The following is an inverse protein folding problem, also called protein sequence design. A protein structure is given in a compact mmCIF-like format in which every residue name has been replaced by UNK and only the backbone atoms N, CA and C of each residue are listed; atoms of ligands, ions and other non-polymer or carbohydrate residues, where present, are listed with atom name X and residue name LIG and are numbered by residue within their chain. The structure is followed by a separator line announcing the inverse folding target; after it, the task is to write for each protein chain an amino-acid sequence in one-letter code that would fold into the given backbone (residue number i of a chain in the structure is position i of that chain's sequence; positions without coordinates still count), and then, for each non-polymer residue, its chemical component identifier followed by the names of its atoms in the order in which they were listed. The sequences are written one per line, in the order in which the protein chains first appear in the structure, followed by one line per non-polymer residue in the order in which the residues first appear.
data_IF_619801081087
#
_entry.id   IF_619801081087
#
_cell.length_a   1.000
_cell.length_b   1.000
_cell.length_c   1.000
_cell.angle_alpha   90.00
_cell.angle_beta   90.00
_cell.angle_gamma   90.00
#
_symmetry.space_group_name_H-M   'P 1'
#
loop_
_entity.id
_entity.type
_entity.pdbx_description
1 polymer ?
#
# COMPACT_ATOMS: atom_id res chain seq x y z
N UNK A 1 18.20 12.32 -12.22
CA UNK A 1 16.55 11.88 -11.69
C UNK A 1 16.83 11.16 -10.41
N UNK A 2 16.09 11.38 -9.63
CA UNK A 2 16.43 11.14 -8.26
C UNK A 2 15.58 9.37 -8.45
N UNK A 3 16.06 8.87 -7.04
CA UNK A 3 15.61 7.33 -7.57
C UNK A 3 13.65 7.56 -6.45
N UNK A 4 13.54 6.70 -7.14
CA UNK A 4 11.98 6.52 -6.57
C UNK A 4 11.60 5.74 -5.31
N UNK A 5 11.72 6.20 -4.30
CA UNK A 5 11.31 5.30 -3.27
C UNK A 5 10.27 3.93 -3.34
N UNK A 6 11.34 3.00 -2.30
CA UNK A 6 10.60 1.53 -2.55
C UNK A 6 9.30 1.46 -1.55
N UNK A 7 8.06 1.41 -2.03
CA UNK A 7 6.74 1.15 -1.14
C UNK A 7 6.32 0.30 -1.46
N UNK A 8 7.02 -1.39 -1.83
CA UNK A 8 6.77 -2.41 -1.95
C UNK A 8 6.25 -3.03 -0.73
N UNK A 9 5.29 -3.42 -0.35
CA UNK A 9 5.30 -4.11 0.84
C UNK A 9 4.80 -3.27 1.90
N UNK A 10 4.19 -1.78 1.54
CA UNK A 10 3.91 -0.72 2.63
C UNK A 10 2.16 -0.61 1.95
N UNK A 11 1.23 -0.78 3.24
CA UNK A 11 -0.12 0.19 2.82
C UNK A 11 0.05 1.26 1.90
N UNK A 12 -1.66 1.24 1.29
CA UNK A 12 -1.43 2.06 -0.10
C UNK A 12 -1.08 3.17 0.50
N UNK A 13 -1.67 3.76 1.89
CA UNK A 13 -1.90 5.29 1.86
C UNK A 13 -0.54 5.80 2.45
N UNK A 14 0.84 4.94 3.61
CA UNK A 14 1.86 5.23 3.28
C UNK A 14 2.46 5.26 2.54
N UNK A 15 2.26 4.50 1.11
CA UNK A 15 3.13 4.60 -0.09
C UNK A 15 2.79 5.62 -0.25
N UNK A 16 1.68 6.14 -0.60
CA UNK A 16 1.44 7.56 -1.06
C UNK A 16 2.34 8.89 -1.01
N UNK A 17 1.88 8.73 0.59
CA UNK A 17 1.95 9.81 1.37
C UNK A 17 3.86 10.12 1.30
N UNK A 18 4.80 8.79 1.25
CA UNK A 18 5.67 8.81 0.58
C UNK A 18 6.30 8.86 -0.27
N UNK A 19 5.73 8.92 -1.28
CA UNK A 19 6.03 9.23 -2.84
C UNK A 19 5.46 10.68 -3.22
N UNK A 20 4.19 11.11 -2.51
CA UNK A 20 3.90 12.54 -2.23
C UNK A 20 5.19 13.31 -2.24
N UNK A 21 5.81 13.08 -0.68
CA UNK A 21 6.79 13.40 -0.09
C UNK A 21 8.18 13.59 -1.24
N UNK A 22 8.62 12.55 -1.44
CA UNK A 22 9.83 12.50 -2.60
C UNK A 22 9.10 13.35 -3.85
N UNK A 23 8.18 14.15 -4.12
CA UNK A 23 7.78 14.79 -5.40
C UNK A 23 6.88 14.14 -6.23
N UNK A 24 6.53 13.03 -6.41
CA UNK A 24 5.68 12.39 -7.47
C UNK A 24 4.35 12.87 -6.92
N UNK A 25 3.99 13.10 -8.32
CA UNK A 25 2.25 13.62 -7.95
C UNK A 25 1.79 13.00 -9.18
N UNK A 26 2.47 12.38 -10.27
CA UNK A 26 1.64 11.34 -10.95
C UNK A 26 1.22 9.85 -10.61
N UNK A 27 0.52 9.65 -9.79
CA UNK A 27 0.67 8.18 -9.18
C UNK A 27 -0.77 7.56 -9.74
N UNK A 28 -0.53 6.30 -10.55
CA UNK A 28 -1.55 5.78 -10.59
C UNK A 28 -1.58 3.93 -10.20
N UNK A 29 -3.08 3.91 -9.45
CA UNK A 29 -3.20 2.98 -8.58
C UNK A 29 -3.89 2.22 -9.08
N UNK A 30 -3.72 0.37 -9.24
CA UNK A 30 -4.02 -0.04 -9.68
C UNK A 30 -4.60 -1.65 -9.19
N UNK A 31 -5.89 -1.47 -8.47
CA UNK A 31 -6.22 -2.54 -7.87
C UNK A 31 -6.46 -4.28 -8.15
N UNK A 32 -5.56 -4.81 -7.53
CA UNK A 32 -5.98 -6.43 -7.72
C UNK A 32 -7.04 -6.51 -7.26
N UNK A 33 -8.01 -7.87 -8.17
CA UNK A 33 -9.26 -8.59 -8.29
C UNK A 33 -8.89 -9.61 -7.66
N UNK A 34 -9.07 -10.36 -6.57
CA UNK A 34 -8.91 -11.52 -5.67
C UNK A 34 -9.66 -12.20 -6.70
N UNK A 35 -9.52 -13.56 -6.93
CA UNK A 35 -11.38 -14.06 -6.81
C UNK A 35 -12.36 -14.22 -5.93
N UNK A 36 -13.45 -13.80 -6.30
CA UNK A 36 -14.44 -13.62 -5.79
C UNK A 36 -15.07 -14.48 -4.62
N UNK A 37 -14.58 -15.20 -4.46
CA UNK A 37 -15.42 -16.85 -3.67
C UNK A 37 -14.66 -16.38 -2.13
N UNK A 38 -14.02 -16.33 -1.18
CA UNK A 38 -13.44 -16.35 -0.14
C UNK A 38 -13.64 -15.22 0.86
N UNK A 39 -13.56 -14.18 0.48
CA UNK A 39 -13.51 -12.51 1.12
C UNK A 39 -15.22 -12.13 0.88
N UNK A 40 -16.52 -11.89 2.04
CA UNK A 40 -17.02 -11.11 1.67
C UNK A 40 -16.48 -9.68 2.63
N UNK A 41 -17.05 -8.33 2.39
CA UNK A 41 -16.54 -7.25 2.42
C UNK A 41 -15.67 -6.74 2.25
N UNK A 42 -15.36 -4.78 2.50
CA UNK A 42 -14.86 -4.11 1.76
C UNK A 42 -13.14 -4.73 2.73
N UNK A 43 -12.02 -4.24 2.18
CA UNK A 43 -10.54 -4.92 2.98
C UNK A 43 -10.50 -3.81 3.82
N UNK A 44 -9.98 -4.47 5.23
CA UNK A 44 -9.72 -3.51 5.48
C UNK A 44 -8.22 -2.42 5.04
N UNK A 45 -7.00 -3.05 5.13
CA UNK A 45 -6.46 -1.98 3.73
C UNK A 45 -6.10 -2.74 2.35
N UNK A 46 -5.24 -1.51 1.78
CA UNK A 46 -4.68 -2.50 0.96
C UNK A 46 -3.02 -2.12 0.52
N UNK A 47 -2.63 -3.10 0.22
CA UNK A 47 -1.09 -3.21 0.70
C UNK A 47 -0.38 -3.31 -0.75
N UNK A 48 0.90 -2.45 -1.42
CA UNK A 48 1.56 -2.16 -2.95
C UNK A 48 2.38 -3.52 -2.79
N UNK A 49 1.84 -4.60 -4.08
CA UNK A 49 2.71 -5.71 -4.04
C UNK A 49 3.84 -5.18 -5.35
N UNK A 50 3.10 -4.39 -5.98
CA UNK A 50 4.02 -4.35 -6.94
C UNK A 50 4.31 -2.21 -6.98
N UNK A 51 5.58 -1.68 -7.70
CA UNK A 51 5.91 -0.43 -7.80
C UNK A 51 6.61 -0.20 -9.59
N UNK A 52 6.07 1.01 -10.42
CA UNK A 52 6.75 0.48 -11.46
C UNK A 52 6.80 2.21 -11.91
N UNK A 53 7.86 2.79 -12.18
CA UNK A 53 7.95 4.02 -13.07
C UNK A 53 7.57 3.62 -14.66
N UNK A 54 6.64 4.56 -14.78
CA UNK A 54 6.47 5.10 -15.98
C UNK A 54 6.97 6.61 -16.58
N UNK A 55 8.21 7.16 -16.96
CA UNK A 55 8.82 8.52 -17.01
C UNK A 55 8.26 9.14 -15.63
N UNK A 56 6.98 10.40 -15.59
CA UNK A 56 6.74 10.96 -14.62
C UNK A 56 5.54 10.30 -13.66
N UNK A 57 5.03 9.00 -14.50
CA UNK A 57 4.18 8.96 -13.78
C UNK A 57 4.57 7.01 -13.29
N UNK A 58 4.25 6.86 -11.26
CA UNK A 58 4.01 5.96 -10.94
C UNK A 58 3.02 5.15 -10.83
N UNK A 59 3.31 3.96 -11.28
CA UNK A 59 2.11 2.68 -11.43
C UNK A 59 1.97 1.74 -9.68
N UNK A 60 1.85 1.99 -9.35
CA UNK A 60 1.46 0.92 -8.00
C UNK A 60 0.47 -0.19 -8.40
N UNK A 61 0.58 -0.98 -7.82
CA UNK A 61 -0.27 -2.57 -7.96
C UNK A 61 -0.23 -2.70 -6.52
N UNK A 62 -1.92 -2.63 -5.93
CA UNK A 62 -2.82 -2.63 -4.83
C UNK A 62 -3.25 -4.33 -4.62
N UNK A 63 -2.68 -5.00 -3.36
CA UNK A 63 -3.72 -6.47 -3.27
C UNK A 63 -4.82 -5.91 -1.71
N UNK A 64 -5.94 -6.12 -2.06
CA UNK A 64 -6.82 -6.29 -0.62
C UNK A 64 -5.69 -7.19 0.61
N UNK A 65 -6.28 -6.68 1.50
CA UNK A 65 -5.99 -7.28 3.00
C UNK A 65 -6.70 -7.25 3.71
N UNK A 66 -7.94 -8.35 4.30
CA UNK A 66 -8.58 -8.53 4.97
C UNK A 66 -8.71 -8.81 6.42
N UNK A 67 -7.48 -9.59 6.37
CA UNK A 67 -7.18 -9.79 7.99
C UNK A 67 -6.14 -8.50 8.71
N UNK A 68 -6.44 -8.16 9.45
CA UNK A 68 -5.67 -7.25 10.21
C UNK A 68 -4.11 -7.86 10.00
N UNK A 69 -3.74 -7.66 9.78
CA UNK A 69 -1.90 -7.88 9.48
C UNK A 69 -1.78 -7.57 11.27
N UNK A 70 -1.39 -8.72 11.91
CA UNK A 70 -0.65 -8.25 13.32
C UNK A 70 0.25 -7.63 13.44
N UNK A 71 0.24 -6.50 12.76
CA UNK A 71 1.58 -5.61 12.79
C UNK A 71 2.17 -5.67 14.56
N UNK A 72 3.21 -6.45 14.41
CA UNK A 72 4.08 -6.73 15.53
C UNK A 72 4.93 -5.46 16.12
N UNK A 73 4.37 -4.66 16.22
CA UNK A 73 4.53 -3.48 16.82
C UNK A 73 3.73 -2.31 17.47
N UNK A 74 3.03 -2.95 18.47
CA UNK A 74 2.04 -2.34 19.94
C UNK A 74 2.54 -3.27 20.86
N UNK A 75 3.33 -3.66 21.23
CA UNK A 75 3.82 -3.51 22.37
C UNK A 75 3.70 -2.03 23.55
N UNK A 76 2.52 -1.91 23.76
CA UNK A 76 2.88 -0.85 24.63
C UNK A 76 1.39 -1.22 25.95
N UNK A 77 1.85 -1.81 27.01
CA UNK A 77 1.26 -1.74 28.65
C UNK A 77 0.34 -1.79 28.24
N UNK A 78 -0.45 -2.77 29.35
CA UNK A 78 -1.33 -2.63 30.21
C UNK A 78 -1.48 -1.56 31.29
N UNK A 79 -3.08 -0.98 31.33
CA UNK A 79 -3.09 -0.06 32.11
C UNK A 79 -5.10 0.18 32.29
N UNK A 80 -5.37 -0.04 33.07
CA UNK A 80 -7.11 -0.29 33.86
C UNK A 80 -7.31 -1.56 34.62
#
# INVERSE_FOLDING_TARGET
MGEIPQVVGRRQSDALAQLKAAGFEKIRVIPTRPPKSRYRGEPAHWRVIRQRQQGDEVELVVTPEWLPFRDGAEGKVAGG
#
